data_IF_869311603663
#
_entry.id   IF_869311603663
#
_cell.length_a   1.000
_cell.length_b   1.000
_cell.length_c   1.000
_cell.angle_alpha   90.00
_cell.angle_beta   90.00
_cell.angle_gamma   90.00
#
_symmetry.space_group_name_H-M   'P 1'
#
loop_
_entity.id
_entity.type
_entity.pdbx_description
1 polymer ?
#
# COMPACT_ATOMS: atom_id res chain seq x y z
N UNK A 1 -9.25 9.55 1.37
CA UNK A 1 -10.74 10.21 -0.03
C UNK A 1 -11.92 9.07 0.48
N UNK A 2 -11.11 7.98 0.62
CA UNK A 2 -12.87 7.17 0.77
C UNK A 2 -12.61 6.56 -0.32
N UNK A 3 -11.73 6.53 -1.63
CA UNK A 3 -12.08 6.10 -2.64
C UNK A 3 -11.87 4.51 -2.72
N UNK A 4 -11.44 3.61 -1.75
CA UNK A 4 -10.87 2.44 -2.23
C UNK A 4 -11.26 2.00 -0.42
N UNK A 5 -12.27 1.85 0.15
CA UNK A 5 -12.53 1.25 1.18
C UNK A 5 -12.69 -0.22 0.92
N UNK A 6 -11.66 -0.88 1.57
CA UNK A 6 -11.95 -2.28 1.53
C UNK A 6 -13.20 -3.29 1.44
N UNK A 7 -13.57 -3.91 0.37
CA UNK A 7 -15.01 -4.36 0.43
C UNK A 7 -16.31 -3.34 -0.02
N UNK A 8 -16.05 -2.10 -0.29
CA UNK A 8 -16.81 -1.19 -0.12
C UNK A 8 -16.50 -0.26 -1.35
N UNK A 9 -15.28 -0.43 -1.76
CA UNK A 9 -15.05 0.58 -3.15
C UNK A 9 -15.33 1.77 -2.44
N UNK A 10 -15.51 2.77 -3.40
CA UNK A 10 -15.63 4.32 -3.04
C UNK A 10 -16.86 4.65 -2.83
N UNK A 11 -16.75 4.82 -1.66
CA UNK A 11 -18.02 5.74 -0.65
C UNK A 11 -17.76 6.98 -0.09
N UNK A 12 -16.78 7.48 -0.53
CA UNK A 12 -16.44 8.82 -0.41
C UNK A 12 -16.25 9.55 1.25
N UNK A 13 -15.45 10.65 1.26
CA UNK A 13 -14.93 10.90 2.46
C UNK A 13 -16.54 10.73 3.68
N UNK A 14 -17.19 11.24 3.58
CA UNK A 14 -17.97 11.57 4.87
C UNK A 14 -19.05 9.74 5.32
N UNK A 15 -18.59 8.45 4.50
CA UNK A 15 -19.01 7.43 5.01
C UNK A 15 -17.61 6.62 4.90
N UNK A 16 -16.58 7.34 4.66
CA UNK A 16 -15.04 6.66 5.42
C UNK A 16 -15.18 7.45 6.66
N UNK A 17 -15.67 8.21 7.06
CA UNK A 17 -14.83 8.41 8.90
C UNK A 17 -15.19 7.25 9.32
N UNK A 18 -16.24 6.30 10.00
CA UNK A 18 -16.11 5.13 11.12
C UNK A 18 -14.90 4.43 10.89
N UNK A 19 -14.14 4.67 9.65
CA UNK A 19 -13.28 3.86 9.29
C UNK A 19 -12.20 4.33 9.67
N UNK A 20 -11.63 4.94 9.22
CA UNK A 20 -10.82 6.26 9.90
C UNK A 20 -10.82 6.34 11.35
N UNK A 21 -11.68 6.52 11.90
CA UNK A 21 -11.72 6.41 13.47
C UNK A 21 -11.99 4.74 14.26
N UNK A 22 -12.08 3.84 13.56
CA UNK A 22 -11.78 2.58 13.52
C UNK A 22 -9.94 2.30 13.69
N UNK A 23 -9.50 3.16 12.47
CA UNK A 23 -7.88 2.82 12.24
C UNK A 23 -7.09 3.44 13.32
N UNK A 24 -8.09 4.98 14.10
CA UNK A 24 -7.26 5.41 14.72
C UNK A 24 -7.09 4.77 16.48
N UNK A 25 -8.13 4.10 16.55
CA UNK A 25 -8.84 3.12 17.94
C UNK A 25 -7.23 1.95 17.95
N UNK A 26 -7.11 1.65 16.43
CA UNK A 26 -6.35 0.90 16.35
C UNK A 26 -4.92 0.96 16.54
N UNK A 27 -3.97 2.56 16.39
CA UNK A 27 -3.22 2.86 16.22
C UNK A 27 -2.93 3.31 18.24
N UNK A 28 -4.17 3.30 19.05
CA UNK A 28 -3.66 3.58 20.18
C UNK A 28 -3.61 2.53 20.99
N UNK A 29 -4.67 1.42 20.19
CA UNK A 29 -4.75 -0.04 21.29
C UNK A 29 -3.42 -0.37 21.01
N UNK A 30 -2.77 -0.81 19.97
CA UNK A 30 -1.82 -1.56 19.61
C UNK A 30 -0.61 -0.82 19.46
N UNK A 31 -0.24 0.66 18.97
CA UNK A 31 0.89 1.12 19.37
C UNK A 31 1.12 2.30 20.34
N UNK A 32 0.01 2.46 21.07
CA UNK A 32 0.01 3.34 22.14
C UNK A 32 0.13 4.92 20.94
N UNK A 33 -0.04 5.20 20.09
CA UNK A 33 0.03 6.80 19.44
C UNK A 33 -1.22 6.99 18.99
N UNK A 34 -1.39 8.52 19.37
CA UNK A 34 -2.72 9.20 18.78
C UNK A 34 -2.75 10.07 17.61
N UNK A 35 -4.31 9.16 17.19
CA UNK A 35 -4.15 9.31 15.35
C UNK A 35 -5.38 10.13 15.79
N UNK A 36 -5.27 11.05 14.27
CA UNK A 36 -6.33 12.27 14.45
C UNK A 36 -7.03 11.27 12.81
N UNK A 37 -8.35 10.90 12.61
CA UNK A 37 -8.98 10.66 11.75
C UNK A 37 -9.08 12.11 10.57
N UNK A 38 -8.50 12.15 9.39
CA UNK A 38 -9.02 13.33 8.73
C UNK A 38 -8.79 12.94 7.15
N UNK A 39 -10.49 12.89 6.76
CA UNK A 39 -11.16 12.04 5.61
C UNK A 39 -11.52 14.02 4.50
N UNK A 40 -10.94 14.02 3.67
CA UNK A 40 -10.68 14.82 2.43
C UNK A 40 -11.68 14.87 1.37
N UNK A 41 -12.92 15.39 1.23
CA UNK A 41 -13.58 15.35 0.45
C UNK A 41 -13.45 16.12 -0.93
N UNK A 42 -12.34 15.27 -1.27
CA UNK A 42 -11.96 15.74 -2.83
C UNK A 42 -11.01 14.02 -3.01
N UNK A 43 -10.81 14.39 -4.42
CA UNK A 43 -10.14 13.45 -5.32
C UNK A 43 -8.99 13.41 -6.40
N UNK A 44 -8.95 14.80 -6.12
CA UNK A 44 -7.88 15.46 -6.84
C UNK A 44 -6.35 15.44 -5.99
N UNK A 45 -5.72 14.55 -6.70
CA UNK A 45 -3.98 14.39 -6.69
C UNK A 45 -3.55 15.85 -5.73
N UNK A 46 -3.59 16.90 -6.49
CA UNK A 46 -2.92 18.15 -6.08
C UNK A 46 -3.87 18.72 -4.65
N UNK A 47 -4.97 18.99 -4.75
CA UNK A 47 -5.52 18.84 -3.36
C UNK A 47 -5.31 18.23 -2.17
N UNK A 48 -5.43 17.21 -2.34
CA UNK A 48 -4.67 16.07 -1.36
C UNK A 48 -3.45 16.14 -0.92
N UNK A 49 -2.36 16.57 -1.76
CA UNK A 49 -1.16 16.75 -1.54
C UNK A 49 -0.75 18.19 -0.83
N UNK A 50 -1.70 19.25 -1.45
CA UNK A 50 -1.83 20.54 -0.61
C UNK A 50 -2.12 20.30 0.81
N UNK A 51 -3.16 19.78 1.01
CA UNK A 51 -3.76 19.69 2.25
C UNK A 51 -2.63 18.81 3.23
N UNK A 52 -2.10 17.79 2.72
CA UNK A 52 -1.53 17.08 3.68
C UNK A 52 0.43 17.55 4.14
N UNK A 53 0.40 18.41 3.36
CA UNK A 53 1.46 19.45 3.41
C UNK A 53 1.26 20.42 4.50
N UNK A 54 0.25 21.14 4.35
CA UNK A 54 -0.26 22.35 4.82
C UNK A 54 -0.66 21.75 6.48
N UNK A 55 -1.16 20.66 6.83
CA UNK A 55 -1.56 19.95 8.28
C UNK A 55 0.02 18.84 8.94
N UNK A 56 0.94 18.72 7.91
CA UNK A 56 1.77 18.38 8.24
C UNK A 56 3.09 18.69 9.51
N UNK A 57 3.01 20.26 9.32
CA UNK A 57 4.01 20.67 10.55
C UNK A 57 3.38 20.08 12.02
N UNK A 58 2.10 19.60 11.94
CA UNK A 58 1.95 19.71 13.72
C UNK A 58 1.61 17.95 13.89
N UNK A 59 2.09 17.46 12.98
CA UNK A 59 2.08 15.44 13.22
C UNK A 59 3.01 15.14 13.04
N UNK A 60 3.66 14.02 13.88
CA UNK A 60 4.48 13.07 13.80
C UNK A 60 4.88 12.34 12.53
N UNK A 61 3.85 12.14 12.00
CA UNK A 61 3.63 11.43 11.07
C UNK A 61 2.22 11.36 10.45
N UNK A 62 2.20 10.73 8.80
CA UNK A 62 0.96 10.77 7.85
C UNK A 62 1.00 9.38 7.48
N UNK A 63 -0.59 8.42 7.90
CA UNK A 63 -0.63 7.32 6.92
C UNK A 63 -2.17 7.84 6.53
N UNK A 64 -1.42 7.53 4.89
CA UNK A 64 -2.53 7.42 3.92
C UNK A 64 -3.57 6.16 4.16
N UNK A 65 -4.48 6.33 3.36
CA UNK A 65 -5.60 5.08 3.54
C UNK A 65 -6.62 5.12 2.88
N UNK A 66 -6.99 4.21 1.93
CA UNK A 66 -8.25 4.48 1.13
C UNK A 66 -8.29 5.03 -0.08
N UNK A 67 -7.18 5.73 -0.51
CA UNK A 67 -6.69 6.25 -1.63
C UNK A 67 -6.46 5.23 -2.95
N UNK A 68 -7.46 5.55 -4.10
CA UNK A 68 -7.49 4.55 -4.70
C UNK A 68 -6.51 4.43 -5.60
N UNK A 69 -5.62 2.87 -6.34
CA UNK A 69 -4.83 3.44 -7.52
C UNK A 69 -5.25 3.62 -8.61
N UNK A 70 -4.71 4.35 -9.65
CA UNK A 70 -2.92 4.68 -9.21
C UNK A 70 -2.58 5.66 -8.35
N UNK A 71 -3.75 6.93 -8.15
CA UNK A 71 -3.68 7.85 -7.47
C UNK A 71 -2.78 7.87 -6.08
N UNK A 72 -3.17 6.75 -5.78
CA UNK A 72 -2.02 6.69 -4.36
C UNK A 72 -0.79 6.85 -4.35
N UNK A 73 0.09 6.08 -5.43
CA UNK A 73 1.11 6.03 -5.63
C UNK A 73 1.61 7.34 -5.45
N UNK A 74 1.16 8.26 -6.92
CA UNK A 74 1.69 9.80 -6.95
C UNK A 74 1.47 10.56 -5.15
N UNK A 75 0.60 10.51 -5.36
CA UNK A 75 0.12 10.68 -3.39
C UNK A 75 1.52 10.84 -2.35
N UNK A 76 1.20 9.33 -2.39
CA UNK A 76 2.56 8.92 -1.48
C UNK A 76 3.81 9.48 -1.65
N UNK A 77 4.50 9.44 -3.07
CA UNK A 77 5.67 9.75 -3.61
C UNK A 77 5.75 11.04 -3.49
N UNK A 78 4.74 11.87 -4.23
CA UNK A 78 5.01 13.65 -4.05
C UNK A 78 4.85 14.36 -2.21
N UNK A 79 5.24 13.18 -1.28
CA UNK A 79 5.12 13.52 0.16
C UNK A 79 6.08 12.90 1.08
N UNK A 80 6.97 12.44 0.50
CA UNK A 80 7.95 11.86 0.44
C UNK A 80 9.14 12.81 1.30
N UNK A 81 9.26 13.53 0.76
CA UNK A 81 10.18 15.19 1.23
C UNK A 81 9.29 15.79 2.64
N UNK A 82 8.43 15.75 3.11
CA UNK A 82 7.73 15.88 4.32
C UNK A 82 8.87 16.54 5.56
N UNK A 83 9.60 15.09 5.55
CA UNK A 83 10.70 15.53 6.88
C UNK A 83 10.38 14.47 8.19
N UNK A 84 9.14 14.28 7.78
CA UNK A 84 8.19 13.10 8.77
C UNK A 84 7.86 11.66 7.93
N UNK A 85 7.83 10.63 8.57
CA UNK A 85 7.42 9.49 8.09
C UNK A 85 5.38 9.93 7.13
N UNK A 86 5.98 9.75 6.16
CA UNK A 86 4.32 9.57 5.36
C UNK A 86 4.64 7.95 4.78
N UNK A 87 3.45 7.47 5.00
CA UNK A 87 2.99 6.00 4.04
C UNK A 87 2.03 5.74 3.82
N UNK A 88 1.71 4.63 2.82
CA UNK A 88 -0.08 4.16 2.46
C UNK A 88 -0.26 2.87 3.25
N UNK A 89 -0.88 2.66 3.66
CA UNK A 89 -1.06 1.51 4.45
C UNK A 89 -1.49 0.25 3.78
N UNK A 90 -2.84 0.56 2.22
CA UNK A 90 -3.58 -0.45 1.78
C UNK A 90 -1.62 -0.98 0.81
N UNK A 91 -1.06 0.27 0.20
CA UNK A 91 0.10 -0.57 0.02
C UNK A 91 1.29 -1.69 0.68
N UNK A 92 2.10 -0.56 1.57
CA UNK A 92 2.86 -1.04 2.78
C UNK A 92 2.67 -1.92 3.76
N UNK A 93 1.53 -1.73 4.65
CA UNK A 93 1.13 -2.63 5.89
C UNK A 93 0.67 -3.93 5.18
N UNK A 94 -0.03 -4.04 4.02
CA UNK A 94 -0.64 -5.37 3.69
C UNK A 94 0.35 -5.74 3.00
N UNK A 95 1.69 -5.40 1.86
CA UNK A 95 2.66 -5.66 1.69
C UNK A 95 3.64 -6.33 2.67
N UNK A 96 3.99 -5.98 3.80
CA UNK A 96 4.48 -6.17 5.24
C UNK A 96 3.93 -7.37 6.06
N UNK A 97 2.77 -7.55 6.24
CA UNK A 97 1.76 -8.31 6.99
C UNK A 97 2.06 -9.79 5.47
N UNK A 98 1.74 -10.16 4.66
CA UNK A 98 1.76 -10.67 3.53
C UNK A 98 2.83 -11.49 4.03
N UNK A 99 4.11 -10.77 3.66
CA UNK A 99 5.94 -11.14 3.35
C UNK A 99 5.95 -11.95 4.98
N UNK A 100 5.36 -11.51 6.16
CA UNK A 100 5.41 -12.20 7.50
C UNK A 100 4.79 -13.25 7.31
N UNK A 101 3.53 -13.59 6.67
CA UNK A 101 2.68 -14.70 6.50
C UNK A 101 3.59 -15.60 5.88
N UNK A 102 4.10 -15.55 4.36
CA UNK A 102 4.78 -16.26 3.70
C UNK A 102 6.03 -16.71 4.21
N UNK A 103 7.10 -16.02 5.29
CA UNK A 103 8.61 -16.15 5.90
C UNK A 103 7.39 -17.58 6.89
N UNK A 104 6.69 -17.41 7.73
CA UNK A 104 6.07 -18.39 8.76
C UNK A 104 5.36 -19.02 8.35
N UNK A 105 5.19 -19.33 6.75
CA UNK A 105 4.17 -20.59 6.15
C UNK A 105 5.52 -21.53 5.24
N UNK A 106 6.60 -20.68 5.29
CA UNK A 106 7.79 -21.36 4.54
C UNK A 106 8.25 -22.23 5.75
N UNK A 107 8.95 -21.23 6.88
CA UNK A 107 9.39 -21.97 8.03
C UNK A 107 8.29 -23.01 8.26
N UNK A 108 7.12 -23.09 8.60
CA UNK A 108 6.09 -24.45 9.29
C UNK A 108 6.32 -25.53 8.13
N UNK A 109 6.51 -25.01 6.89
CA UNK A 109 6.70 -26.12 5.53
C UNK A 109 8.00 -26.88 5.79
N UNK A 110 8.89 -26.13 6.00
CA UNK A 110 10.28 -26.26 5.66
C UNK A 110 10.98 -26.07 4.48
N UNK A 111 10.14 -25.08 3.85
CA UNK A 111 10.41 -24.72 2.33
C UNK A 111 11.51 -23.34 2.41
N UNK A 112 12.28 -23.14 1.32
CA UNK A 112 13.00 -22.10 1.28
C UNK A 112 12.01 -21.15 0.34
N UNK A 113 12.03 -20.28 0.86
CA UNK A 113 11.60 -19.05 0.51
C UNK A 113 11.75 -18.52 -1.37
N UNK A 114 13.11 -18.70 -1.18
CA UNK A 114 13.88 -18.36 -2.65
C UNK A 114 13.19 -19.16 -3.96
N UNK A 115 12.31 -20.42 -3.29
CA UNK A 115 12.05 -21.14 -4.08
C UNK A 115 10.81 -21.39 -4.37
N UNK A 116 9.74 -20.34 -3.98
CA UNK A 116 8.54 -20.23 -4.01
C UNK A 116 8.18 -19.28 -5.22
N UNK A 117 7.34 -20.04 -6.20
CA UNK A 117 6.68 -18.87 -6.97
C UNK A 117 5.17 -18.48 -6.41
N UNK A 118 4.58 -17.14 -6.57
CA UNK A 118 3.90 -16.63 -5.98
C UNK A 118 2.94 -16.10 -7.30
N UNK A 119 1.51 -16.27 -7.18
CA UNK A 119 0.70 -15.82 -8.15
C UNK A 119 -0.19 -14.64 -7.44
N UNK A 120 -0.26 -13.63 -7.35
CA UNK A 120 -0.92 -12.44 -7.20
C UNK A 120 -2.08 -12.18 -8.01
N UNK A 121 -3.47 -12.52 -7.73
CA UNK A 121 -4.67 -12.26 -8.49
C UNK A 121 -5.33 -10.74 -7.67
N UNK A 122 -5.00 -9.97 -8.36
CA UNK A 122 -5.15 -8.50 -8.31
C UNK A 122 -3.91 -7.50 -8.57
N UNK A 123 -3.94 -6.62 -9.47
CA UNK A 123 -2.83 -5.28 -9.46
C UNK A 123 -3.70 -4.12 -8.96
N UNK A 124 -4.15 -3.69 -8.03
CA UNK A 124 -4.03 -2.65 -7.53
C UNK A 124 -2.85 -2.09 -6.57
N UNK A 125 -3.49 -1.24 -5.55
CA UNK A 125 -2.12 -0.63 -4.73
C UNK A 125 -1.21 -1.70 -3.87
N UNK A 126 -2.25 -2.88 -3.07
CA UNK A 126 -1.42 -3.69 -2.55
C UNK A 126 -0.83 -5.02 -3.65
N UNK A 127 -1.26 -5.74 -4.37
CA UNK A 127 -0.98 -6.88 -5.62
C UNK A 127 0.73 -5.54 -5.64
N UNK A 128 0.31 -4.18 -6.51
CA UNK A 128 1.98 -4.23 -7.02
C UNK A 128 3.07 -4.18 -5.70
N UNK A 129 2.81 -3.48 -4.76
CA UNK A 129 3.77 -3.18 -3.23
C UNK A 129 4.01 -4.78 -3.24
N UNK A 130 3.02 -5.10 -3.15
CA UNK A 130 3.40 -6.90 -2.74
C UNK A 130 4.78 -7.35 -3.72
N UNK A 131 3.83 -7.27 -5.21
CA UNK A 131 5.00 -7.87 -6.00
C UNK A 131 6.34 -7.24 -6.12
N UNK A 132 6.77 -6.25 -5.66
CA UNK A 132 7.78 -4.91 -5.74
C UNK A 132 8.52 -5.68 -4.20
N UNK A 133 8.00 -5.92 -3.29
CA UNK A 133 8.57 -6.35 -1.62
C UNK A 133 9.01 -7.76 -2.17
N UNK A 134 8.20 -8.74 -2.40
CA UNK A 134 8.35 -10.23 -2.97
C UNK A 134 9.97 -10.28 -3.86
N UNK A 135 9.93 -9.32 -4.90
CA UNK A 135 11.38 -9.30 -5.52
C UNK A 135 12.25 -8.15 -4.85
N UNK A 136 11.84 -7.72 -4.24
CA UNK A 136 12.77 -6.90 -3.56
C UNK A 136 13.38 -5.76 -4.62
N UNK A 137 12.85 -5.08 -5.18
CA UNK A 137 12.40 -3.94 -5.18
C UNK A 137 12.92 -2.98 -4.66
N UNK A 138 13.88 -2.11 -4.59
CA UNK A 138 14.29 -0.79 -4.10
C UNK A 138 15.40 -1.34 -2.69
N UNK A 139 15.66 -2.74 -2.59
CA UNK A 139 16.08 -3.13 -0.81
C UNK A 139 17.50 -3.80 -1.84
N UNK A 140 18.25 -3.64 -0.66
CA UNK A 140 19.75 -4.10 -0.50
C UNK A 140 19.49 -5.73 -0.68
N UNK A 141 20.43 -6.09 -1.23
CA UNK A 141 20.31 -7.52 -1.89
C UNK A 141 21.19 -8.33 -0.69
N UNK A 142 21.68 -7.77 0.56
CA UNK A 142 22.42 -8.25 1.60
C UNK A 142 21.36 -8.66 2.42
N UNK A 143 19.97 -8.12 2.51
CA UNK A 143 19.19 -7.59 3.30
C UNK A 143 17.61 -8.54 3.16
N UNK A 144 17.45 -8.63 1.61
CA UNK A 144 16.38 -9.27 1.33
C UNK A 144 16.70 -10.46 -0.04
N UNK A 145 15.83 -10.97 0.57
CA UNK A 145 16.00 -12.93 -0.68
C UNK A 145 14.46 -12.32 -1.04
N UNK A 146 14.79 -12.83 -2.44
CA UNK A 146 13.64 -12.68 -4.00
C UNK A 146 12.86 -13.56 -3.81
N UNK A 147 12.00 -14.41 -4.19
CA UNK A 147 10.93 -15.48 -4.60
C UNK A 147 11.37 -15.82 -5.56
N UNK A 148 11.27 -16.76 -5.98
CA UNK A 148 11.57 -17.72 -7.48
C UNK A 148 10.81 -16.61 -8.31
N UNK A 149 9.88 -16.75 -8.46
CA UNK A 149 8.82 -15.92 -9.53
C UNK A 149 7.76 -15.54 -9.11
N UNK A 150 7.12 -13.77 -9.11
CA UNK A 150 5.69 -13.74 -8.85
C UNK A 150 5.08 -13.34 -9.97
N UNK A 151 4.02 -13.73 -10.07
CA UNK A 151 3.25 -13.68 -11.30
C UNK A 151 1.50 -12.24 -11.18
N UNK A 152 1.61 -11.46 -11.54
CA UNK A 152 0.88 -10.66 -11.37
C UNK A 152 -0.79 -10.81 -12.24
N UNK A 153 -1.81 -11.05 -12.00
CA UNK A 153 -2.79 -10.82 -12.72
C UNK A 153 -3.68 -9.91 -12.02
N UNK A 154 -4.42 -9.35 -12.93
CA UNK A 154 -5.81 -8.49 -12.89
C UNK A 154 -6.90 -8.91 -13.62
N UNK A 155 -7.82 -8.21 -13.74
CA UNK A 155 -9.38 -7.99 -14.45
C UNK A 155 -8.89 -8.96 -16.06
N UNK A 156 -7.86 -8.45 -16.75
CA UNK A 156 -7.73 -9.07 -17.65
C UNK A 156 -6.80 -10.01 -18.04
N UNK A 157 -6.03 -10.57 -17.27
CA UNK A 157 -5.46 -11.80 -17.26
C UNK A 157 -3.75 -11.00 -16.43
N UNK A 158 -2.72 -12.42 -16.58
CA UNK A 158 -1.38 -12.19 -16.53
C UNK A 158 -1.35 -11.25 -16.90
N UNK A 159 -0.10 -10.00 -16.02
CA UNK A 159 0.61 -8.58 -16.21
C UNK A 159 1.61 -8.81 -16.90
N UNK A 160 2.23 -8.54 -18.23
CA UNK A 160 3.02 -9.04 -18.96
C UNK A 160 4.18 -7.49 -19.77
N UNK A 161 5.19 -8.18 -20.07
CA UNK A 161 5.95 -7.04 -20.55
C UNK A 161 5.30 -6.56 -22.17
N UNK A 162 4.88 -7.53 -23.01
CA UNK A 162 3.56 -7.58 -23.77
C UNK A 162 2.54 -7.06 -24.35
N UNK A 163 1.73 -6.51 -22.78
CA UNK A 163 0.56 -6.45 -22.79
C UNK A 163 0.49 -4.72 -22.59
N UNK A 164 -0.17 -4.18 -23.60
CA UNK A 164 -0.40 -3.04 -23.66
C UNK A 164 -1.80 -1.87 -22.88
N UNK A 165 -1.31 -0.93 -22.61
CA UNK A 165 -2.13 -0.02 -22.10
C UNK A 165 -2.41 -1.02 -20.11
N UNK A 166 -0.68 -0.46 -19.89
CA UNK A 166 -0.70 -0.67 -18.60
C UNK A 166 -0.52 0.69 -18.15
N UNK A 167 -0.40 0.78 -16.44
CA UNK A 167 -0.28 1.90 -16.10
C UNK A 167 1.45 1.77 -15.17
N UNK A 168 2.40 3.43 -15.15
CA UNK A 168 3.41 2.64 -14.93
C UNK A 168 4.20 2.08 -14.19
N UNK A 169 3.04 1.72 -12.94
CA UNK A 169 3.37 0.95 -11.83
C UNK A 169 3.43 -0.71 -12.20
N UNK A 170 2.20 -0.99 -13.21
CA UNK A 170 2.23 -2.25 -13.66
C UNK A 170 3.73 -2.53 -14.30
N UNK A 171 4.42 -1.62 -15.08
CA UNK A 171 5.59 -1.72 -16.61
C UNK A 171 6.87 -2.09 -15.51
N UNK A 172 6.73 -1.67 -14.10
CA UNK A 172 7.81 -1.75 -13.44
C UNK A 172 8.07 -3.00 -12.94
#
# INVERSE_FOLDING_TARGET
DGSAVLGLGNIGALASIPVMEGKALLFKEYAGIDAWPICLDTQDTDEIVDTVRRIAPVFGGINLEDIAAPRCFEVEERLQDLGIPVFHDDQHGTAIVLLAALINSCRVLERDITKIRVVISGAGAAGTAIAQLLRCVGYDDAVCQPVEDVIVCDSKGAVHRGRTGLSPEKEA
#
